data_IF_351021547113
#
_entry.id   IF_351021547113
#
_cell.length_a   1.000
_cell.length_b   1.000
_cell.length_c   1.000
_cell.angle_alpha   90.00
_cell.angle_beta   90.00
_cell.angle_gamma   90.00
#
_symmetry.space_group_name_H-M   'P 1'
#
loop_
_entity.id
_entity.type
_entity.pdbx_description
1 polymer ?
#
# COMPACT_ATOMS: atom_id res chain seq x y z
N UNK A 1 15.75 -3.19 -29.21
CA UNK A 1 16.14 -3.27 -28.29
C UNK A 1 14.83 -3.27 -26.88
N UNK A 2 15.33 -5.08 -26.44
CA UNK A 2 13.89 -5.52 -25.68
C UNK A 2 13.58 -4.47 -24.65
N UNK A 3 12.76 -3.76 -24.00
CA UNK A 3 12.66 -2.83 -23.25
C UNK A 3 12.57 -3.71 -22.28
N UNK A 4 13.54 -3.16 -21.07
CA UNK A 4 13.84 -3.89 -20.13
C UNK A 4 12.58 -3.79 -18.81
N UNK A 5 12.88 -5.03 -17.72
CA UNK A 5 11.43 -5.08 -16.83
C UNK A 5 11.82 -3.60 -15.66
N UNK A 6 10.93 -3.18 -15.35
CA UNK A 6 10.45 -1.90 -14.70
C UNK A 6 9.99 -2.28 -13.21
N UNK A 7 9.92 -1.36 -11.96
CA UNK A 7 9.06 -1.55 -11.02
C UNK A 7 7.57 -1.49 -11.41
N UNK A 8 7.60 -1.65 -12.50
CA UNK A 8 5.59 -1.28 -12.77
C UNK A 8 5.50 -2.87 -13.41
N UNK A 9 6.33 -3.16 -13.87
CA UNK A 9 6.33 -4.73 -14.43
C UNK A 9 6.22 -5.54 -13.74
N UNK A 10 6.56 -5.29 -12.12
CA UNK A 10 6.25 -6.11 -11.08
C UNK A 10 4.39 -6.63 -10.55
N UNK A 11 4.05 -8.28 -10.56
CA UNK A 11 3.10 -8.20 -10.94
C UNK A 11 2.14 -7.72 -9.71
N UNK A 12 2.88 -7.77 -8.51
CA UNK A 12 2.24 -7.05 -7.49
C UNK A 12 1.52 -5.55 -7.97
N UNK A 13 2.57 -4.48 -8.49
CA UNK A 13 2.21 -3.39 -8.94
C UNK A 13 1.11 -3.35 -10.31
N UNK A 14 1.71 -4.14 -11.58
CA UNK A 14 1.26 -3.98 -12.75
C UNK A 14 -0.58 -4.52 -12.50
N UNK A 15 -0.62 -5.35 -11.54
CA UNK A 15 -2.30 -6.25 -11.66
C UNK A 15 -3.21 -5.41 -10.56
N UNK A 16 -2.26 -4.52 -9.56
CA UNK A 16 -3.25 -3.67 -8.80
C UNK A 16 -3.63 -2.31 -9.38
N UNK A 17 -2.95 -1.76 -10.53
CA UNK A 17 -3.39 -1.01 -11.45
C UNK A 17 -4.83 -1.30 -11.97
N UNK A 18 -4.00 -2.31 -12.84
CA UNK A 18 -5.07 -3.04 -13.98
C UNK A 18 -6.85 -3.15 -13.04
N UNK A 19 -6.59 -3.67 -11.36
CA UNK A 19 -7.51 -3.95 -10.60
C UNK A 19 -8.30 -2.83 -10.78
N UNK A 20 -7.71 -1.52 -9.63
CA UNK A 20 -8.34 -0.13 -9.69
C UNK A 20 -8.63 0.46 -10.54
N UNK A 21 -8.13 0.09 -11.35
CA UNK A 21 -8.36 1.12 -12.70
C UNK A 21 -9.87 0.30 -13.46
N UNK A 22 -10.06 -0.82 -13.56
CA UNK A 22 -10.86 -1.88 -13.65
C UNK A 22 -12.28 -1.59 -13.14
N UNK A 23 -12.18 -1.61 -11.71
CA UNK A 23 -13.21 -1.49 -10.83
C UNK A 23 -13.53 0.06 -10.67
N UNK A 24 -12.90 1.16 -11.22
CA UNK A 24 -13.28 2.54 -11.13
C UNK A 24 -12.61 2.63 -9.51
N UNK A 25 -11.77 2.52 -8.77
CA UNK A 25 -11.71 2.62 -7.47
C UNK A 25 -11.83 4.04 -7.02
N UNK A 26 -11.68 4.94 -7.49
CA UNK A 26 -11.22 6.24 -7.30
C UNK A 26 -13.20 6.67 -7.26
N UNK A 27 -13.85 6.30 -8.00
CA UNK A 27 -15.54 6.34 -8.08
C UNK A 27 -15.83 5.53 -7.11
N UNK A 28 -15.55 4.72 -6.23
CA UNK A 28 -15.62 3.75 -5.07
C UNK A 28 -15.37 4.63 -4.01
N UNK A 29 -14.08 5.00 -3.99
CA UNK A 29 -13.66 6.04 -2.94
C UNK A 29 -14.73 7.77 -2.24
N UNK A 30 -15.08 7.67 -4.01
CA UNK A 30 -15.64 9.19 -3.80
C UNK A 30 -17.27 8.49 -3.08
N UNK A 31 -18.03 7.15 -3.74
CA UNK A 31 -19.19 6.75 -3.04
C UNK A 31 -18.89 6.38 -1.41
N UNK A 32 -17.96 6.00 -1.01
CA UNK A 32 -17.48 5.61 1.02
C UNK A 32 -17.63 7.64 1.31
N UNK A 33 -18.04 8.30 0.91
CA UNK A 33 -17.76 10.06 1.50
C UNK A 33 -19.71 9.70 2.12
N UNK A 34 -19.33 10.20 3.35
CA UNK A 34 -20.62 10.05 4.31
C UNK A 34 -21.73 10.41 3.88
N UNK A 35 -22.48 11.67 3.52
CA UNK A 35 -23.27 11.80 2.85
C UNK A 35 -23.87 10.86 1.27
N UNK A 36 -22.77 10.62 0.32
CA UNK A 36 -23.04 9.60 -0.64
C UNK A 36 -23.00 8.24 -0.19
N UNK A 37 -22.68 7.89 0.66
CA UNK A 37 -22.53 6.38 1.42
C UNK A 37 -23.96 5.66 2.00
N UNK A 38 -24.78 7.17 2.72
CA UNK A 38 -25.60 7.03 3.25
C UNK A 38 -26.86 7.29 2.07
N UNK A 39 -27.16 7.90 1.07
CA UNK A 39 -27.61 8.14 -0.20
C UNK A 39 -28.11 7.50 -1.16
N UNK A 40 -26.07 7.08 -1.89
CA UNK A 40 -26.62 5.94 -3.31
C UNK A 40 -26.41 4.52 -2.91
N UNK A 41 -27.01 3.99 -2.17
CA UNK A 41 -27.08 2.88 -2.33
C UNK A 41 -27.06 2.03 -3.20
N UNK A 42 -27.90 2.31 -4.60
CA UNK A 42 -28.22 2.07 -5.48
C UNK A 42 -26.49 1.80 -6.39
N UNK A 43 -25.57 2.71 -5.89
CA UNK A 43 -24.31 2.61 -6.49
C UNK A 43 -23.47 1.02 -6.24
N UNK A 44 -23.52 0.71 -5.40
CA UNK A 44 -23.13 -0.39 -4.56
C UNK A 44 -23.51 -2.13 -4.99
N UNK A 45 -25.46 -2.04 -5.06
CA UNK A 45 -26.25 -2.85 -6.03
C UNK A 45 -26.00 -2.98 -7.32
N UNK A 46 -25.65 -1.99 -8.20
CA UNK A 46 -25.68 -1.62 -9.50
C UNK A 46 -24.43 -1.53 -10.52
N UNK A 47 -23.67 -0.06 -9.95
CA UNK A 47 -23.00 0.23 -10.59
C UNK A 47 -21.20 -0.44 -10.32
N UNK A 48 -20.95 -0.73 -8.71
CA UNK A 48 -20.19 -1.48 -9.11
C UNK A 48 -20.39 -2.65 -9.11
N UNK A 49 -20.86 -3.81 -9.03
CA UNK A 49 -21.45 -4.19 -9.90
C UNK A 49 -21.14 -4.90 -11.36
N UNK A 50 -21.80 -4.05 -11.48
CA UNK A 50 -21.33 -3.50 -12.97
C UNK A 50 -19.64 -3.41 -13.06
N UNK A 51 -19.43 -2.48 -12.61
CA UNK A 51 -17.40 -2.66 -12.81
C UNK A 51 -16.87 -3.96 -12.12
N UNK A 52 -17.44 -4.63 -11.40
CA UNK A 52 -16.48 -5.76 -11.13
C UNK A 52 -17.58 -7.13 -12.23
N UNK A 53 -18.18 -7.16 -13.07
CA UNK A 53 -18.45 -7.55 -14.17
C UNK A 53 -17.80 -7.47 -14.99
N UNK A 54 -17.34 -6.11 -15.78
CA UNK A 54 -16.44 -5.37 -16.95
C UNK A 54 -15.00 -5.69 -16.39
N UNK A 55 -14.51 -5.81 -15.44
CA UNK A 55 -13.04 -6.15 -15.05
C UNK A 55 -13.02 -7.61 -15.06
N UNK A 56 -13.88 -8.50 -14.55
CA UNK A 56 -13.88 -9.51 -14.72
C UNK A 56 -13.79 -10.18 -16.22
N UNK A 57 -14.82 -10.35 -17.22
CA UNK A 57 -14.88 -10.61 -18.07
C UNK A 57 -13.80 -9.97 -19.05
N UNK A 58 -13.24 -8.80 -18.99
CA UNK A 58 -12.42 -8.18 -20.31
C UNK A 58 -11.18 -8.99 -19.79
N UNK A 59 -10.50 -9.75 -18.30
CA UNK A 59 -9.44 -9.96 -18.28
C UNK A 59 -9.20 -11.49 -18.35
N UNK A 60 -10.33 -12.02 -17.48
CA UNK A 60 -9.96 -13.43 -17.40
C UNK A 60 -9.24 -14.63 -18.36
N UNK A 61 -9.66 -14.35 -19.39
CA UNK A 61 -9.22 -15.26 -20.89
C UNK A 61 -7.52 -14.54 -21.10
N UNK A 62 -7.08 -13.57 -20.47
CA UNK A 62 -5.93 -13.22 -20.32
C UNK A 62 -4.91 -14.15 -19.44
N UNK A 63 -5.38 -13.85 -18.09
CA UNK A 63 -5.31 -14.83 -17.08
C UNK A 63 -3.94 -16.26 -17.40
N UNK A 64 -2.87 -16.50 -17.03
CA UNK A 64 -2.42 -17.97 -17.00
C UNK A 64 -3.61 -18.65 -15.56
N UNK A 65 -3.80 -20.00 -15.80
CA UNK A 65 -4.12 -20.53 -14.34
C UNK A 65 -3.92 -20.72 -12.90
N UNK A 66 -2.54 -20.29 -12.97
CA UNK A 66 -1.77 -20.03 -11.33
C UNK A 66 -1.83 -18.36 -11.37
N UNK A 67 -2.05 -17.48 -12.53
CA UNK A 67 -2.72 -16.04 -12.25
C UNK A 67 -3.95 -15.98 -11.71
N UNK A 68 -5.42 -16.59 -12.35
CA UNK A 68 -6.76 -16.93 -11.72
C UNK A 68 -6.47 -16.94 -10.27
N UNK A 69 -5.50 -17.49 -9.61
CA UNK A 69 -5.63 -18.21 -8.06
C UNK A 69 -5.32 -16.54 -7.20
N UNK A 70 -4.40 -16.01 -8.15
CA UNK A 70 -3.81 -14.68 -7.49
C UNK A 70 -4.55 -13.76 -7.39
N UNK A 71 -5.02 -13.32 -9.05
CA UNK A 71 -6.18 -12.42 -9.29
C UNK A 71 -7.12 -12.71 -8.56
N UNK A 72 -8.05 -13.76 -8.36
CA UNK A 72 -9.12 -14.23 -7.27
C UNK A 72 -8.81 -13.38 -5.63
N UNK A 73 -7.65 -13.96 -5.38
CA UNK A 73 -7.10 -13.27 -3.72
C UNK A 73 -7.16 -11.71 -3.77
N UNK A 74 -6.60 -10.95 -5.22
CA UNK A 74 -6.41 -9.54 -5.21
C UNK A 74 -7.69 -9.19 -5.08
N UNK A 75 -8.81 -10.11 -5.90
CA UNK A 75 -9.81 -9.25 -6.11
C UNK A 75 -10.88 -9.53 -4.91
N UNK A 76 -11.18 -10.71 -3.66
CA UNK A 76 -11.51 -10.47 -2.64
C UNK A 76 -10.86 -9.70 -1.51
N UNK A 77 -9.37 -9.22 -1.55
CA UNK A 77 -8.84 -8.37 -0.99
C UNK A 77 -9.16 -7.36 -0.80
N UNK A 78 -9.25 -6.68 -2.47
CA UNK A 78 -10.25 -5.00 -2.76
C UNK A 78 -11.51 -5.08 -1.82
N UNK A 79 -12.23 -6.10 -2.44
CA UNK A 79 -13.40 -6.24 -2.02
C UNK A 79 -13.23 -6.23 0.05
N UNK A 80 -12.51 -6.64 0.60
CA UNK A 80 -12.63 -6.78 2.21
C UNK A 80 -11.82 -5.51 2.78
N UNK A 81 -11.04 -4.68 1.86
CA UNK A 81 -10.97 -3.36 2.18
C UNK A 81 -11.93 -2.40 2.08
N UNK A 82 -12.69 -2.30 1.05
CA UNK A 82 -13.81 -1.83 0.94
C UNK A 82 -14.98 -1.85 1.74
N UNK A 83 -15.26 -3.03 2.36
CA UNK A 83 -15.74 -3.46 3.24
C UNK A 83 -15.55 -2.72 4.52
N UNK A 84 -13.93 -3.19 4.73
CA UNK A 84 -13.52 -2.38 5.65
C UNK A 84 -13.48 -0.72 6.12
N UNK A 85 -13.41 0.04 5.25
CA UNK A 85 -13.43 0.98 4.93
C UNK A 85 -15.03 1.80 5.00
N UNK A 86 -15.68 1.04 4.65
CA UNK A 86 -17.26 1.55 5.00
C UNK A 86 -17.77 1.03 6.33
N UNK A 87 -17.26 0.12 7.20
CA UNK A 87 -17.50 -0.43 8.62
C UNK A 87 -16.72 1.29 9.66
N UNK A 88 -15.40 1.20 9.20
CA UNK A 88 -15.33 2.31 9.81
C UNK A 88 -15.90 3.24 9.73
N UNK A 89 -16.87 3.78 9.31
CA UNK A 89 -17.71 4.99 8.31
C UNK A 89 -18.80 4.85 9.45
N UNK A 90 -19.45 3.49 9.51
CA UNK A 90 -20.24 3.17 10.17
C UNK A 90 -20.75 3.52 12.16
N UNK A 91 -19.26 3.03 12.21
CA UNK A 91 -18.76 3.86 13.43
C UNK A 91 -19.27 5.20 13.85
N UNK A 92 -18.96 5.88 13.01
CA UNK A 92 -18.96 7.34 12.61
C UNK A 92 -20.32 7.77 12.58
N UNK A 93 -21.08 7.40 11.77
CA UNK A 93 -22.03 7.62 11.17
C UNK A 93 -23.02 6.60 11.07
N UNK A 94 -24.28 6.32 12.38
CA UNK A 94 -25.34 4.73 12.49
C UNK A 94 -26.18 5.14 11.29
N UNK A 95 -26.20 5.89 10.22
CA UNK A 95 -27.14 6.19 9.21
C UNK A 95 -26.56 5.11 8.03
N UNK A 96 -25.11 4.68 7.85
CA UNK A 96 -24.62 4.08 7.35
C UNK A 96 -25.26 2.50 7.05
N UNK A 97 -25.81 1.96 5.74
CA UNK A 97 -26.55 0.81 6.01
C UNK A 97 -25.15 -0.22 5.23
N UNK A 98 -24.25 -0.29 6.48
CA UNK A 98 -22.82 -1.37 6.28
C UNK A 98 -23.29 -2.57 5.81
N UNK A 99 -24.50 -3.41 6.74
CA UNK A 99 -25.16 -4.62 6.11
C UNK A 99 -25.47 -5.30 4.57
N UNK A 100 -26.06 -3.79 4.43
CA UNK A 100 -26.93 -3.86 3.06
C UNK A 100 -25.89 -3.60 1.79
N UNK A 101 -25.03 -2.80 2.18
CA UNK A 101 -24.06 -2.81 1.18
C UNK A 101 -23.07 -3.75 0.63
N UNK A 102 -22.62 -3.99 2.08
CA UNK A 102 -21.83 -5.78 2.51
C UNK A 102 -22.79 -7.15 1.84
N UNK A 103 -23.52 -7.11 2.03
CA UNK A 103 -24.33 -7.69 0.90
C UNK A 103 -24.25 -7.90 -0.22
N UNK A 104 -24.65 -6.81 -0.93
CA UNK A 104 -24.36 -5.96 -2.11
C UNK A 104 -23.85 -6.58 -2.51
N UNK A 105 -22.11 -6.44 -2.26
CA UNK A 105 -20.64 -6.18 -2.56
C UNK A 105 -20.57 -8.00 -2.63
N UNK A 106 -21.18 -8.27 -1.54
CA UNK A 106 -20.45 -10.25 -1.41
C UNK A 106 -21.55 -10.90 -2.66
N UNK A 107 -22.46 -10.47 -2.79
CA UNK A 107 -23.85 -11.31 -3.88
C UNK A 107 -23.29 -11.28 -5.08
N UNK A 108 -22.85 -10.13 -5.62
CA UNK A 108 -22.13 -9.42 -6.95
C UNK A 108 -21.38 -10.15 -7.16
N UNK A 109 -20.39 -10.47 -5.88
CA UNK A 109 -18.85 -11.11 -6.11
C UNK A 109 -19.16 -12.81 -5.93
N UNK A 110 -20.04 -13.24 -5.31
CA UNK A 110 -20.30 -14.77 -5.83
C UNK A 110 -21.29 -14.78 -6.89
N UNK A 111 -21.73 -14.18 -7.53
CA UNK A 111 -22.49 -14.16 -9.07
C UNK A 111 -21.48 -14.31 -9.65
N UNK A 112 -20.50 -13.58 -9.60
CA UNK A 112 -19.72 -13.00 -10.94
C UNK A 112 -18.45 -14.65 -10.77
N UNK A 113 -18.64 -14.92 -9.52
CA UNK A 113 -17.31 -16.39 -9.39
C UNK A 113 -18.32 -17.64 -9.60
N UNK A 114 -19.70 -18.07 -9.84
CA UNK A 114 -20.24 -19.08 -9.96
C UNK A 114 -20.12 -19.74 -11.54
N UNK A 115 -19.63 -18.90 -12.41
CA UNK A 115 -18.70 -19.67 -13.86
C UNK A 115 -17.80 -20.39 -13.68
N UNK A 116 -16.75 -19.83 -12.73
CA UNK A 116 -15.58 -20.27 -12.39
C UNK A 116 -15.59 -21.86 -11.68
N UNK A 117 -16.29 -22.53 -11.33
CA UNK A 117 -16.19 -23.88 -11.17
C UNK A 117 -15.24 -24.01 -9.82
N UNK A 118 -15.72 -23.25 -8.91
CA UNK A 118 -14.81 -23.34 -7.49
C UNK A 118 -12.93 -23.06 -7.64
N UNK A 119 -13.16 -22.55 -8.82
CA UNK A 119 -11.51 -21.78 -8.79
C UNK A 119 -10.95 -20.58 -8.14
N UNK A 120 -12.34 -19.67 -8.28
CA UNK A 120 -12.34 -18.87 -7.35
C UNK A 120 -13.73 -18.72 -6.51
N UNK A 121 -13.72 -18.26 -5.49
CA UNK A 121 -14.44 -18.35 -4.55
C UNK A 121 -14.57 -17.09 -3.84
N UNK A 122 -15.60 -16.27 -3.48
CA UNK A 122 -16.21 -15.00 -2.98
C UNK A 122 -15.82 -15.74 -1.01
N UNK A 123 -14.94 -15.52 -0.06
CA UNK A 123 -14.19 -15.55 0.82
C UNK A 123 -13.95 -14.26 2.13
N UNK A 124 -15.11 -13.76 2.46
CA UNK A 124 -15.29 -12.59 3.35
C UNK A 124 -14.72 -12.62 4.41
N UNK A 125 -13.61 -11.71 4.31
CA UNK A 125 -12.81 -11.75 6.00
C UNK A 125 -13.28 -10.77 6.75
N UNK A 126 -13.16 -10.79 7.87
CA UNK A 126 -14.15 -9.91 9.04
C UNK A 126 -13.16 -8.45 8.82
N UNK A 127 -14.11 -7.43 8.75
CA UNK A 127 -13.35 -6.41 9.22
C UNK A 127 -12.49 -5.83 10.53
N UNK A 128 -13.07 -6.57 11.52
CA UNK A 128 -12.51 -6.20 12.49
C UNK A 128 -10.90 -7.09 12.99
N UNK A 129 -10.53 -8.10 11.74
CA UNK A 129 -9.08 -7.99 11.66
C UNK A 129 -8.54 -7.48 10.42
N UNK A 130 -8.57 -5.96 11.07
CA UNK A 130 -7.73 -5.03 10.03
C UNK A 130 -6.45 -5.37 9.38
N UNK A 131 -5.53 -5.36 10.44
CA UNK A 131 -4.00 -5.48 9.84
C UNK A 131 -4.00 -7.01 9.31
N UNK A 132 -4.81 -7.92 9.58
CA UNK A 132 -4.37 -9.24 8.97
C UNK A 132 -4.85 -9.39 7.34
N UNK A 133 -5.99 -8.38 7.31
CA UNK A 133 -5.93 -8.53 5.60
C UNK A 133 -5.31 -7.68 5.12
N UNK A 134 -4.71 -6.66 6.06
CA UNK A 134 -3.38 -6.18 4.59
C UNK A 134 -1.84 -6.43 4.82
N UNK A 135 -1.26 -7.11 6.10
CA UNK A 135 -1.07 -8.02 5.84
C UNK A 135 0.10 -9.11 5.01
N UNK A 136 -1.58 -9.47 5.38
CA UNK A 136 -1.75 -11.11 4.20
C UNK A 136 -1.86 -10.71 3.04
N UNK A 137 -2.31 -9.48 2.05
CA UNK A 137 -1.84 -8.72 1.05
C UNK A 137 -0.73 -8.99 0.59
N UNK A 138 0.19 -8.07 1.32
CA UNK A 138 1.58 -7.43 1.34
C UNK A 138 2.44 -8.50 1.34
N UNK A 139 1.87 -9.56 1.95
CA UNK A 139 3.10 -11.11 1.69
C UNK A 139 2.88 -11.64 0.74
N UNK A 140 1.42 -11.79 0.67
CA UNK A 140 0.77 -12.56 -1.05
C UNK A 140 2.02 -11.99 -2.50
N UNK A 141 1.69 -10.62 -2.01
CA UNK A 141 2.36 -9.24 -3.25
C UNK A 141 4.06 -9.39 -3.31
N UNK A 142 4.71 -9.70 -2.33
CA UNK A 142 5.90 -9.92 -2.10
C UNK A 142 5.94 -10.99 -2.64
N UNK A 143 5.45 -12.39 -1.87
CA UNK A 143 5.53 -13.59 -2.56
C UNK A 143 5.65 -13.54 -4.14
N UNK A 144 4.45 -13.25 -4.97
CA UNK A 144 4.17 -12.72 -6.09
C UNK A 144 5.69 -12.15 -6.50
N UNK A 145 6.29 -10.71 -6.29
CA UNK A 145 7.25 -10.22 -7.26
C UNK A 145 8.57 -11.08 -7.42
N UNK A 146 8.94 -11.88 -6.44
CA UNK A 146 9.68 -12.35 -5.37
C UNK A 146 10.31 -13.63 -6.78
N UNK A 147 8.90 -14.67 -6.89
CA UNK A 147 8.77 -15.44 -7.83
C UNK A 147 9.02 -15.31 -9.39
N UNK A 148 8.12 -13.89 -9.73
CA UNK A 148 8.37 -13.34 -10.87
C UNK A 148 10.19 -13.12 -11.31
N UNK A 149 10.60 -12.26 -10.60
CA UNK A 149 11.74 -12.16 -10.30
C UNK A 149 12.88 -13.07 -10.41
N UNK A 150 12.61 -14.32 -9.80
CA UNK A 150 12.99 -15.50 -9.47
C UNK A 150 13.10 -16.31 -11.52
N UNK A 151 12.16 -16.39 -11.66
CA UNK A 151 12.42 -16.38 -13.32
C UNK A 151 12.77 -15.63 -14.06
N UNK A 152 12.64 -14.31 -13.47
CA UNK A 152 13.44 -13.02 -14.92
C UNK A 152 14.82 -12.31 -14.54
N UNK A 153 15.59 -13.24 -13.64
CA UNK A 153 16.75 -12.26 -13.97
C UNK A 153 17.93 -11.67 -14.62
N UNK A 154 17.78 -12.76 -16.04
CA UNK A 154 18.30 -12.27 -17.13
C UNK A 154 17.49 -11.11 -18.09
N UNK A 155 16.13 -10.68 -17.70
CA UNK A 155 15.57 -9.69 -18.11
C UNK A 155 15.36 -8.58 -17.59
N UNK A 156 15.98 -8.42 -16.48
CA UNK A 156 15.81 -7.23 -15.15
C UNK A 156 17.02 -6.75 -16.02
N UNK A 157 16.97 -5.45 -16.18
CA UNK A 157 18.38 -4.15 -16.90
C UNK A 157 19.24 -3.81 -15.35
N UNK A 158 20.25 -3.21 -16.03
CA UNK A 158 20.81 -2.54 -15.30
C UNK A 158 20.19 -1.07 -14.33
N UNK A 159 19.69 -0.54 -15.77
CA UNK A 159 19.05 1.07 -15.50
C UNK A 159 17.58 0.93 -14.51
N UNK A 160 17.31 -0.24 -14.62
CA UNK A 160 15.88 -0.17 -13.08
C UNK A 160 15.89 -1.62 -12.59
N UNK A 161 17.23 -1.91 -12.31
CA UNK A 161 17.29 -2.86 -11.46
C UNK A 161 17.73 -2.62 -9.97
N UNK A 162 18.14 -1.15 -9.19
CA UNK A 162 18.62 -1.04 -8.19
C UNK A 162 16.58 -0.66 -7.83
N UNK A 163 16.46 0.02 -8.46
CA UNK A 163 14.64 0.41 -8.15
C UNK A 163 14.08 -0.95 -7.76
N UNK A 164 14.27 -2.00 -8.47
CA UNK A 164 13.75 -3.34 -8.30
C UNK A 164 14.03 -3.49 -6.81
N UNK A 165 15.65 -4.18 -6.52
CA UNK A 165 16.32 -3.90 -5.36
C UNK A 165 15.41 -3.56 -4.36
N UNK A 166 15.74 -2.14 -4.45
CA UNK A 166 15.39 -1.45 -3.33
C UNK A 166 14.05 -1.33 -2.71
N UNK A 167 12.82 -1.12 -3.92
CA UNK A 167 11.87 -1.59 -3.55
C UNK A 167 11.63 -3.18 -2.51
N UNK A 168 12.13 -4.08 -3.43
CA UNK A 168 11.63 -5.63 -2.91
C UNK A 168 12.34 -5.95 -1.46
N UNK A 169 13.59 -5.23 -1.08
CA UNK A 169 14.64 -4.98 0.19
C UNK A 169 13.82 -4.78 1.16
N UNK A 170 12.99 -3.25 1.27
CA UNK A 170 11.71 -2.30 2.12
C UNK A 170 10.68 -3.41 2.08
N UNK A 171 9.94 -4.20 1.18
CA UNK A 171 9.27 -5.33 1.51
C UNK A 171 9.55 -6.21 2.21
N UNK A 172 10.80 -6.97 2.11
CA UNK A 172 10.94 -7.71 3.25
C UNK A 172 11.14 -6.99 4.60
N UNK A 173 11.82 -5.99 4.89
CA UNK A 173 12.46 -5.06 5.89
C UNK A 173 11.04 -5.14 6.81
N UNK A 174 9.96 -4.25 5.95
CA UNK A 174 8.58 -4.30 6.50
C UNK A 174 7.83 -5.62 6.96
N UNK A 175 7.92 -6.58 6.63
CA UNK A 175 7.44 -8.09 6.64
C UNK A 175 7.77 -9.23 7.24
N UNK A 176 8.92 -8.91 7.30
CA UNK A 176 9.72 -9.90 7.94
C UNK A 176 9.61 -10.06 9.23
N UNK A 177 9.62 -8.96 10.13
CA UNK A 177 8.90 -9.24 11.39
C UNK A 177 7.63 -9.64 11.88
N UNK A 178 6.51 -9.14 11.07
CA UNK A 178 5.53 -9.02 10.75
C UNK A 178 5.28 -10.97 10.58
N UNK A 179 5.91 -11.45 9.89
CA UNK A 179 5.48 -12.73 9.16
C UNK A 179 5.86 -13.71 10.94
N UNK A 180 7.53 -13.52 11.19
CA UNK A 180 8.11 -13.94 12.54
C UNK A 180 7.18 -13.86 13.48
N UNK A 181 6.01 -12.91 14.13
CA UNK A 181 5.80 -13.39 15.11
C UNK A 181 4.43 -14.06 14.99
N UNK A 182 4.42 -14.23 13.54
CA UNK A 182 2.50 -14.42 13.40
C UNK A 182 2.82 -15.70 12.41
N UNK A 183 3.90 -16.61 12.35
CA UNK A 183 4.22 -17.20 10.77
C UNK A 183 3.24 -18.60 10.54
N UNK A 184 2.87 -19.13 12.11
CA UNK A 184 1.44 -19.68 11.74
C UNK A 184 0.31 -19.16 10.81
N UNK A 185 0.14 -18.35 10.64
CA UNK A 185 -1.03 -17.10 10.19
C UNK A 185 -0.52 -17.20 9.01
N UNK A 186 0.60 -17.16 8.56
CA UNK A 186 0.65 -16.79 7.01
C UNK A 186 1.52 -17.47 5.86
N UNK A 187 2.44 -18.40 6.87
CA UNK A 187 2.91 -19.38 6.35
C UNK A 187 1.99 -19.84 5.01
N UNK A 188 0.55 -20.43 5.21
CA UNK A 188 -0.11 -21.02 4.03
C UNK A 188 0.40 -20.23 3.00
N UNK A 189 0.39 -19.01 2.74
CA UNK A 189 0.28 -18.03 1.78
C UNK A 189 1.62 -17.95 1.39
N UNK A 190 2.73 -18.02 1.60
CA UNK A 190 4.29 -17.97 1.09
C UNK A 190 3.85 -20.20 0.46
N UNK A 191 3.32 -20.91 0.69
CA UNK A 191 3.08 -21.72 -0.31
C UNK A 191 2.23 -22.21 -1.04
N UNK A 192 1.78 -20.51 -1.75
CA UNK A 192 1.18 -20.30 -3.22
C UNK A 192 2.00 -20.00 -4.14
N UNK A 193 3.04 -20.08 -3.39
CA UNK A 193 4.62 -19.49 -4.44
C UNK A 193 5.72 -20.09 -4.52
N UNK A 194 5.29 -21.35 -3.78
CA UNK A 194 6.07 -22.66 -3.54
C UNK A 194 7.48 -21.89 -2.49
N UNK A 195 6.96 -21.33 -2.05
CA UNK A 195 8.18 -20.69 -0.64
C UNK A 195 7.80 -21.46 0.76
N UNK A 196 8.31 -21.70 1.46
CA UNK A 196 8.26 -22.31 2.87
C UNK A 196 8.77 -21.39 3.68
N UNK A 197 9.77 -20.43 3.78
CA UNK A 197 10.04 -19.46 4.81
C UNK A 197 10.46 -18.14 3.94
N UNK A 198 10.71 -16.97 4.80
CA UNK A 198 11.45 -15.83 4.61
C UNK A 198 12.66 -16.18 4.22
N UNK A 199 13.28 -17.07 4.86
CA UNK A 199 14.90 -17.15 4.55
C UNK A 199 14.93 -17.90 3.02
N UNK A 200 14.13 -18.47 2.40
CA UNK A 200 14.05 -18.74 0.94
C UNK A 200 14.16 -17.20 0.09
N UNK A 201 13.84 -16.10 0.64
CA UNK A 201 13.95 -14.99 -0.30
C UNK A 201 15.62 -14.64 0.02
N UNK A 202 16.05 -15.01 0.57
CA UNK A 202 17.97 -14.48 0.75
C UNK A 202 18.53 -14.74 -0.40
N UNK A 203 18.68 -16.48 -1.07
CA UNK A 203 19.11 -16.07 -1.84
C UNK A 203 18.61 -15.46 -3.13
N UNK A 204 17.33 -15.16 -3.53
CA UNK A 204 16.90 -14.38 -4.30
C UNK A 204 17.57 -13.31 -4.72
N UNK A 205 17.09 -12.58 -3.11
CA UNK A 205 17.96 -11.23 -3.35
C UNK A 205 19.58 -11.19 -3.26
N UNK A 206 19.99 -11.82 -2.73
CA UNK A 206 21.31 -11.89 -3.10
C UNK A 206 21.85 -12.01 -4.80
N UNK A 207 21.39 -12.55 -5.45
CA UNK A 207 21.30 -12.93 -6.76
C UNK A 207 21.02 -12.04 -7.45
N UNK A 208 19.95 -11.10 -7.32
CA UNK A 208 19.34 -9.68 -7.76
C UNK A 208 20.54 -8.49 -7.40
N UNK A 209 21.00 -9.00 -6.13
CA UNK A 209 21.71 -7.58 -5.59
C UNK A 209 22.74 -7.65 -6.64
N UNK A 210 23.66 -8.98 -6.88
CA UNK A 210 24.99 -9.42 -8.01
C UNK A 210 24.30 -8.71 -9.34
N UNK A 211 23.24 -9.11 -9.80
CA UNK A 211 23.05 -8.63 -11.09
C UNK A 211 22.85 -7.45 -11.41
N UNK A 212 22.47 -6.74 -10.52
CA UNK A 212 22.01 -5.55 -10.36
C UNK A 212 23.77 -4.51 -10.67
N UNK A 213 24.60 -5.00 -9.93
CA UNK A 213 26.24 -4.82 -9.88
C UNK A 213 26.63 -4.92 -10.97
N UNK A 214 26.59 -6.58 -11.91
CA UNK A 214 27.23 -6.71 -12.86
C UNK A 214 26.69 -5.60 -13.92
N UNK A 215 25.59 -5.25 -13.87
CA UNK A 215 24.67 -4.61 -14.96
C UNK A 215 25.10 -3.17 -15.09
N UNK A 216 25.30 -2.58 -13.15
CA UNK A 216 26.21 -1.14 -13.46
C UNK A 216 27.58 -0.86 -13.87
N UNK A 217 28.37 -2.27 -13.34
CA UNK A 217 29.49 -2.31 -14.07
C UNK A 217 29.79 -2.36 -15.54
N UNK A 218 28.93 -2.92 -15.96
CA UNK A 218 28.70 -3.33 -17.84
C UNK A 218 28.39 -1.84 -18.42
N UNK A 219 27.43 -0.98 -18.05
CA UNK A 219 27.02 -0.03 -18.32
C UNK A 219 27.67 1.43 -18.11
N UNK A 220 28.85 1.15 -16.95
CA UNK A 220 29.90 2.36 -17.32
C UNK A 220 31.28 1.68 -17.81
N UNK A 221 31.63 0.76 -18.25
CA UNK A 221 31.92 0.13 -19.42
C UNK A 221 32.01 0.41 -20.79
N UNK A 222 30.97 0.94 -21.05
CA UNK A 222 29.77 0.95 -22.37
C UNK A 222 30.22 2.47 -22.02
N UNK A 223 29.95 2.66 -21.44
CA UNK A 223 29.25 4.63 -21.74
C UNK A 223 31.17 5.28 -22.07
N UNK A 224 32.10 4.82 -21.43
CA UNK A 224 33.65 5.42 -21.77
C UNK A 224 33.66 4.71 -22.99
N UNK A 225 33.26 3.72 -23.72
CA UNK A 225 33.80 3.80 -25.15
C UNK A 225 32.64 4.04 -26.87
N UNK A 226 31.96 5.01 -26.05
CA UNK A 226 30.85 6.00 -26.71
C UNK A 226 31.44 7.24 -26.95
N UNK A 227 32.55 7.39 -26.65
CA UNK A 227 33.28 8.84 -26.64
C UNK A 227 35.00 9.01 -26.82
N UNK A 228 35.20 7.80 -27.55
CA UNK A 228 36.50 7.71 -28.64
C UNK A 228 36.51 8.42 -29.89
N UNK A 229 35.80 9.46 -30.26
CA UNK A 229 36.52 9.62 -31.31
C UNK A 229 38.07 10.12 -31.42
N UNK A 230 38.55 9.09 -32.33
CA UNK A 230 40.14 9.56 -32.38
C UNK A 230 40.55 10.38 -32.88
N UNK A 231 41.75 11.17 -31.87
CA UNK A 231 42.79 11.86 -32.07
C UNK A 231 44.00 12.16 -31.46
N UNK A 232 45.18 12.11 -31.89
CA UNK A 232 46.14 11.82 -30.79
C UNK A 232 46.45 13.19 -30.47
N UNK A 233 46.43 13.49 -29.03
CA UNK A 233 46.82 14.25 -28.37
C UNK A 233 46.57 14.45 -27.02
N UNK A 234 48.10 14.50 -26.18
CA UNK A 234 48.24 14.66 -24.95
C UNK A 234 47.21 15.57 -24.14
N UNK A 235 46.91 15.03 -23.50
CA UNK A 235 45.92 16.15 -22.28
C UNK A 235 45.89 15.18 -20.68
N UNK A 236 47.13 15.99 -20.07
CA UNK A 236 47.00 15.35 -18.79
C UNK A 236 45.83 15.64 -17.77
N UNK A 237 44.84 14.81 -17.25
CA UNK A 237 43.55 15.43 -16.57
C UNK A 237 43.87 15.60 -15.56
N UNK A 238 44.24 16.36 -15.41
CA UNK A 238 43.95 17.62 -13.66
C UNK A 238 42.40 16.68 -12.95
N UNK A 239 42.50 16.14 -12.00
CA UNK A 239 41.80 15.52 -11.47
C UNK A 239 41.60 17.01 -10.14
N UNK A 240 39.96 17.70 -10.73
CA UNK A 240 39.89 18.50 -9.70
C UNK A 240 38.84 17.80 -8.52
N UNK A 241 39.75 17.55 -7.34
CA UNK A 241 38.89 17.08 -6.34
C UNK A 241 38.62 17.88 -5.88
N UNK A 242 36.89 18.43 -6.41
CA UNK A 242 35.75 18.92 -5.32
C UNK A 242 35.52 18.12 -4.31
N UNK A 243 36.26 18.49 -3.06
CA UNK A 243 35.67 17.79 -1.49
C UNK A 243 33.97 17.93 -1.26
N UNK A 244 33.66 17.18 -0.77
CA UNK A 244 32.48 16.77 -0.52
C UNK A 244 31.87 17.93 0.41
N UNK A 245 32.80 18.56 1.23
CA UNK A 245 32.66 19.96 1.93
C UNK A 245 31.91 21.55 1.08
N UNK A 246 32.95 20.91 -0.31
CA UNK A 246 31.90 22.12 -1.26
C UNK A 246 30.82 21.80 -1.39
N UNK A 247 30.52 20.94 -1.56
CA UNK A 247 28.82 20.81 -2.19
C UNK A 247 27.39 20.94 -1.09
N UNK A 248 28.28 20.93 0.25
CA UNK A 248 27.57 20.92 1.46
C UNK A 248 27.56 23.00 1.73
N UNK A 249 28.26 23.14 1.63
CA UNK A 249 28.29 25.02 1.83
C UNK A 249 27.60 25.35 1.12
N UNK A 250 27.17 24.92 -0.48
CA UNK A 250 26.14 24.55 -1.46
C UNK A 250 24.80 25.28 -1.40
N UNK A 251 24.59 23.89 -0.54
CA UNK A 251 23.09 23.86 0.01
C UNK A 251 22.43 24.88 1.01
N UNK A 252 23.79 24.65 1.96
CA UNK A 252 23.41 25.66 3.36
C UNK A 252 23.17 27.44 2.81
N UNK A 253 23.90 27.86 1.36
CA UNK A 253 23.46 28.61 0.74
C UNK A 253 22.71 29.05 0.08
N UNK A 254 21.80 27.98 -0.50
CA UNK A 254 20.76 27.82 -1.10
C UNK A 254 19.51 27.47 -0.47
N UNK A 255 19.56 26.98 0.91
CA UNK A 255 18.61 27.24 1.77
C UNK A 255 18.62 28.42 2.45
N UNK A 256 19.22 29.45 2.63
CA UNK A 256 19.43 30.73 2.94
C UNK A 256 18.42 31.34 2.26
N UNK A 257 19.08 31.83 1.56
CA UNK A 257 19.35 32.81 -0.02
C UNK A 257 17.97 32.55 -0.88
N UNK A 258 17.45 31.29 -0.55
CA UNK A 258 16.30 31.13 -1.54
C UNK A 258 14.96 30.11 -1.11
N UNK A 259 13.51 30.87 -1.68
CA UNK A 259 12.52 30.74 -1.32
C UNK A 259 12.47 29.15 -1.15
N UNK A 260 13.39 28.55 -1.66
CA UNK A 260 13.29 26.94 -0.69
C UNK A 260 13.55 26.43 0.48
N UNK A 261 13.73 27.24 1.55
CA UNK A 261 13.97 27.07 2.90
C UNK A 261 12.71 27.10 3.35
N UNK A 262 11.89 28.47 3.12
CA UNK A 262 10.47 28.39 3.52
C UNK A 262 9.50 27.30 2.75
N UNK A 263 9.55 26.74 1.71
CA UNK A 263 8.89 25.69 0.64
C UNK A 263 9.28 24.36 1.96
N UNK A 264 10.38 24.31 2.33
CA UNK A 264 10.83 22.84 2.84
C UNK A 264 10.43 22.81 4.09
N UNK A 265 10.06 23.95 4.76
CA UNK A 265 9.56 24.12 6.37
C UNK A 265 8.41 24.12 6.57
N UNK A 266 7.26 24.52 5.18
CA UNK A 266 5.97 24.86 5.03
C UNK A 266 5.74 22.86 4.42
N UNK A 267 6.46 22.38 4.23
CA UNK A 267 6.10 20.67 3.85
C UNK A 267 6.56 19.99 5.04
N UNK A 268 7.24 20.43 5.56
CA UNK A 268 8.01 19.83 6.92
C UNK A 268 6.97 19.93 8.37
N UNK A 269 6.33 21.15 8.20
CA UNK A 269 5.20 21.74 8.96
C UNK A 269 3.91 20.75 9.04
N UNK A 270 3.61 21.09 7.59
CA UNK A 270 2.27 19.96 7.26
C UNK A 270 2.17 18.74 7.51
N UNK A 271 3.58 18.44 7.43
CA UNK A 271 3.88 16.67 8.13
C UNK A 271 3.66 16.61 9.61
N UNK A 272 4.17 17.13 10.14
CA UNK A 272 4.06 17.37 11.83
C UNK A 272 2.82 17.44 12.23
N UNK A 273 1.89 18.62 11.81
CA UNK A 273 0.28 18.85 12.15
C UNK A 273 -0.38 17.44 11.46
N UNK A 274 -0.03 16.49 10.74
CA UNK A 274 -1.18 15.50 9.86
C UNK A 274 -0.27 14.26 11.16
N UNK A 275 0.36 14.44 11.42
CA UNK A 275 0.86 13.23 12.61
C UNK A 275 0.06 13.38 14.00
N UNK A 276 0.35 14.57 14.71
CA UNK A 276 -0.11 15.30 15.77
C UNK A 276 -2.01 14.97 15.97
N UNK A 277 -3.05 14.81 15.33
CA UNK A 277 -4.05 14.73 14.82
C UNK A 277 -4.37 13.59 15.00
N UNK A 278 -3.28 12.11 15.25
CA UNK A 278 -3.54 10.84 15.89
C UNK A 278 -3.44 10.35 16.56
N UNK A 279 -2.78 11.04 17.73
CA UNK A 279 -2.32 10.97 18.89
C UNK A 279 -2.66 11.70 20.17
N UNK A 280 -3.98 12.35 20.43
CA UNK A 280 -4.56 12.90 21.36
C UNK A 280 -5.61 12.22 21.86
N UNK A 281 -5.36 10.97 22.10
CA UNK A 281 -6.58 10.29 23.55
C UNK A 281 -5.75 10.64 24.68
N UNK A 282 -6.68 12.07 25.24
CA UNK A 282 -5.76 12.27 26.75
C UNK A 282 -6.60 11.14 27.74
N UNK A 283 -5.38 10.88 28.29
CA UNK A 283 -5.95 10.12 29.19
C UNK A 283 -6.68 10.92 30.54
N UNK A 284 -8.17 10.81 30.79
CA UNK A 284 -8.21 11.29 32.68
C UNK A 284 -7.79 10.46 33.15
N UNK A 285 -6.43 11.21 33.83
CA UNK A 285 -6.13 10.41 35.40
C UNK A 285 -7.26 11.10 36.16
N UNK A 286 -8.13 10.85 37.18
CA UNK A 286 -8.64 10.97 38.22
C UNK A 286 -7.38 11.53 39.32
N UNK A 287 -7.05 12.76 39.34
CA UNK A 287 -6.42 12.80 40.65
C UNK A 287 -6.53 14.79 41.13
N UNK A 288 -7.41 14.99 41.77
CA UNK A 288 -7.32 15.97 42.82
C UNK A 288 -6.42 17.23 42.39
N UNK A 289 -7.52 18.32 42.37
CA UNK A 289 -7.02 19.28 43.05
C UNK A 289 -8.20 20.18 43.57
N UNK A 290 -8.36 20.39 44.79
CA UNK A 290 -9.68 21.35 45.12
C UNK A 290 -9.19 22.46 45.28
N UNK A 291 -9.99 23.42 44.60
CA UNK A 291 -9.87 24.40 44.52
C UNK A 291 -11.24 25.69 45.20
N UNK A 292 -11.37 26.10 46.67
CA UNK A 292 -12.34 27.01 47.39
C UNK A 292 -12.21 27.75 46.20
N UNK A 293 -13.51 28.64 45.39
CA UNK A 293 -13.81 29.51 45.72
C UNK A 293 -15.43 29.93 45.55
N UNK A 294 -15.96 30.58 47.20
CA UNK A 294 -17.09 31.25 47.00
C UNK A 294 -17.99 31.84 46.36
N UNK A 295 -18.97 31.56 46.18
CA UNK A 295 -20.03 32.75 45.74
C UNK A 295 -21.85 32.34 45.94
N UNK A 296 -22.17 33.18 46.87
CA UNK A 296 -23.63 32.67 47.73
C UNK A 296 -24.58 32.57 46.06
N UNK A 297 -25.24 32.40 46.50
CA UNK A 297 -26.85 32.65 45.01
C UNK A 297 -27.65 31.37 45.34
N UNK A 298 -28.72 31.34 46.31
CA UNK A 298 -29.61 30.03 46.45
C UNK A 298 -30.57 30.32 45.89
N UNK A 299 -30.87 28.63 45.46
CA UNK A 299 -32.07 28.63 44.71
C UNK A 299 -32.25 26.88 45.43
N UNK A 300 -33.46 26.52 46.29
CA UNK A 300 -34.28 25.67 46.64
C UNK A 300 -35.51 25.23 46.12
N UNK A 301 -35.40 24.10 45.83
CA UNK A 301 -37.15 23.44 45.78
C UNK A 301 -36.84 21.63 45.43
N UNK A 302 -36.47 20.82 45.95
CA UNK A 302 -37.90 20.44 46.70
C UNK A 302 -38.18 18.57 45.84
N UNK A 303 -38.03 17.67 46.25
CA UNK A 303 -38.23 16.26 45.46
C UNK A 303 -39.76 15.90 45.94
N UNK A 304 -40.83 15.28 44.84
CA UNK A 304 -41.34 14.48 44.90
C UNK A 304 -41.77 13.04 44.50
N UNK A 305 -41.10 12.36 45.50
CA UNK A 305 -41.66 10.53 45.30
C UNK A 305 -42.98 10.33 45.41
N UNK A 306 -43.68 9.33 45.13
CA UNK A 306 -44.46 8.45 45.39
C UNK A 306 -44.77 7.98 43.80
N UNK A 307 -45.48 6.83 43.31
CA UNK A 307 -46.04 5.58 44.15
C UNK A 307 -46.88 4.64 42.91
N UNK A 308 -46.82 3.38 43.24
CA UNK A 308 -47.32 2.66 42.90
C UNK A 308 -48.67 2.68 42.32
N UNK A 309 -48.69 1.77 40.53
CA UNK A 309 -50.16 0.71 40.12
C UNK A 309 -49.34 -0.40 39.44
#
# INVERSE_FOLDING_TARGET
>A
MTKGITINDLPSKKYKIELEKGIHYKEVEQNMKDDTLTIHLDFWNTTLRGYLETYINDNINEWSKNDNKKRCRDFNHILDIILKKIKAKEVTNPQVSYDLIKLYINNAAETLFEPWDGECERKPKFPDHSDDIENMKNIDDLCEDIAYIKEKFSEIHSNHCNKIESYINEQISNLKSIYTTSEKKYSHILGYHSFTSFNDFDIITEKLKSTCQEGATRSLLTGDQTAMSQYPGRNTSIIAVTSLSGILSSFILLYKTTSFGSILNNLVGKKIKFGNNLSDESYHETLEDISESSHDGGYNILYNSIGDS
#
